data_IF_936482979209
#
_entry.id   IF_936482979209
#
_cell.length_a   1.000
_cell.length_b   1.000
_cell.length_c   1.000
_cell.angle_alpha   90.00
_cell.angle_beta   90.00
_cell.angle_gamma   90.00
#
_symmetry.space_group_name_H-M   'P 1'
#
loop_
_entity.id
_entity.type
_entity.pdbx_description
1 polymer ?
#
# COMPACT_ATOMS: atom_id res chain seq x y z
N UNK A 1 -5.08 7.83 5.20
CA UNK A 1 -6.75 7.64 5.53
C UNK A 1 -7.07 7.54 6.61
N UNK A 2 -8.78 7.00 6.44
CA UNK A 2 -9.20 5.91 6.98
C UNK A 2 -8.68 4.76 6.45
N UNK A 3 -9.68 3.09 7.11
CA UNK A 3 -9.33 2.11 6.33
C UNK A 3 -10.24 1.19 6.36
N UNK A 4 -10.40 0.48 6.12
CA UNK A 4 -11.63 -0.99 6.09
C UNK A 4 -12.81 -0.70 7.26
N UNK A 5 -11.90 -0.20 8.43
CA UNK A 5 -11.98 -0.84 9.60
C UNK A 5 -13.03 1.04 10.28
N UNK A 6 -12.90 1.94 9.63
CA UNK A 6 -13.10 3.07 9.64
C UNK A 6 -14.50 3.76 9.08
N UNK A 7 -14.73 2.90 7.81
CA UNK A 7 -15.55 3.08 6.95
C UNK A 7 -17.27 2.72 7.43
N UNK A 8 -17.99 3.70 7.32
CA UNK A 8 -19.46 3.62 8.03
C UNK A 8 -20.31 2.79 7.08
N UNK A 9 -20.01 3.91 5.50
CA UNK A 9 -20.76 3.31 4.40
C UNK A 9 -20.26 2.00 3.35
N UNK A 10 -21.23 1.21 3.04
CA UNK A 10 -20.38 0.41 1.57
C UNK A 10 -20.06 1.13 0.58
N UNK A 11 -18.76 0.83 -0.10
CA UNK A 11 -18.19 1.29 -0.97
C UNK A 11 -17.57 2.52 -1.16
N UNK A 12 -17.09 3.23 0.45
CA UNK A 12 -16.47 4.59 0.58
C UNK A 12 -15.15 4.31 1.43
N UNK A 13 -14.51 3.12 1.47
CA UNK A 13 -13.28 2.79 2.56
C UNK A 13 -12.14 3.79 2.09
N UNK A 14 -11.55 4.30 2.86
CA UNK A 14 -10.24 5.37 2.83
C UNK A 14 -10.57 7.01 2.70
N UNK A 15 -11.50 7.22 3.55
CA UNK A 15 -11.73 9.02 3.97
C UNK A 15 -10.34 9.45 4.38
N UNK A 16 -10.69 10.75 3.63
CA UNK A 16 -9.27 11.64 3.99
C UNK A 16 -9.49 12.09 5.54
N UNK A 17 -8.48 11.38 6.12
CA UNK A 17 -8.24 12.01 7.49
C UNK A 17 -7.73 13.67 7.84
N UNK A 18 -6.44 13.91 6.60
CA UNK A 18 -5.65 15.35 6.89
C UNK A 18 -6.03 15.98 5.73
N UNK A 19 -6.26 17.42 5.57
CA UNK A 19 -6.36 18.15 4.83
C UNK A 19 -5.24 18.28 4.11
N UNK A 20 -5.09 18.37 2.25
CA UNK A 20 -3.90 18.34 1.62
C UNK A 20 -2.48 19.30 2.14
N UNK A 21 -2.95 20.22 2.69
CA UNK A 21 -2.07 21.29 3.49
C UNK A 21 -1.18 20.85 4.78
N UNK A 22 -1.72 20.11 5.37
CA UNK A 22 -1.29 19.55 6.32
C UNK A 22 -0.30 18.43 6.22
N UNK A 23 -1.00 17.53 5.04
CA UNK A 23 0.24 16.33 4.28
C UNK A 23 1.31 17.12 4.24
N UNK A 24 1.09 18.09 3.18
CA UNK A 24 2.33 19.04 2.50
C UNK A 24 3.00 19.51 3.72
N UNK A 25 2.82 20.19 4.68
CA UNK A 25 3.45 20.59 5.67
C UNK A 25 4.48 19.74 6.42
N UNK A 26 3.72 18.09 6.91
CA UNK A 26 4.39 17.15 7.33
C UNK A 26 5.61 16.68 6.02
N UNK A 27 5.15 16.58 4.38
CA UNK A 27 6.48 16.13 4.32
C UNK A 27 7.22 16.84 3.99
N UNK A 28 7.36 18.30 4.03
CA UNK A 28 8.16 19.54 4.12
C UNK A 28 9.18 19.44 5.47
N UNK A 29 8.60 18.78 6.03
CA UNK A 29 9.15 19.01 7.64
C UNK A 29 10.11 17.93 7.93
N UNK A 30 9.76 16.52 7.15
CA UNK A 30 10.12 15.55 7.62
C UNK A 30 11.57 15.57 6.55
N UNK A 31 11.33 16.22 5.32
CA UNK A 31 12.44 16.34 4.38
C UNK A 31 13.46 17.31 4.41
N UNK A 32 13.01 18.32 5.07
CA UNK A 32 13.94 19.16 6.23
C UNK A 32 14.87 18.69 6.85
N UNK A 33 14.47 17.91 7.17
CA UNK A 33 15.05 16.92 8.58
C UNK A 33 15.96 15.59 8.13
N UNK A 34 16.13 15.58 7.18
CA UNK A 34 16.38 14.47 6.08
C UNK A 34 15.17 13.14 6.24
N UNK A 35 14.16 12.91 6.19
CA UNK A 35 13.19 12.05 6.89
C UNK A 35 12.46 11.60 5.46
N UNK A 36 11.96 10.44 4.51
CA UNK A 36 11.00 9.99 4.08
C UNK A 36 9.83 9.97 4.65
N UNK A 37 8.59 10.42 4.00
CA UNK A 37 7.33 9.63 5.05
C UNK A 37 6.54 9.00 3.58
N UNK A 38 5.87 7.73 4.69
CA UNK A 38 5.06 6.90 3.79
C UNK A 38 3.52 7.18 4.44
N UNK A 39 2.63 6.94 3.35
CA UNK A 39 1.71 6.97 3.98
C UNK A 39 0.51 6.13 3.50
N UNK A 40 -0.16 5.98 4.44
CA UNK A 40 -1.28 4.60 4.89
C UNK A 40 -2.74 5.45 3.88
N UNK A 41 -2.73 4.84 2.53
CA UNK A 41 -3.85 5.04 1.93
C UNK A 41 -4.50 3.92 1.20
N UNK A 42 -6.01 4.08 1.47
CA UNK A 42 -6.81 2.75 0.92
C UNK A 42 -8.16 3.50 -0.18
N UNK A 43 -7.91 5.00 -0.80
CA UNK A 43 -8.91 5.05 -1.88
C UNK A 43 -7.59 6.09 -2.54
N UNK A 44 -8.30 6.41 -3.96
CA UNK A 44 -7.47 7.42 -5.11
C UNK A 44 -7.36 8.37 -4.62
N UNK A 45 -8.34 9.09 -4.01
CA UNK A 45 -8.26 10.54 -3.39
C UNK A 45 -7.30 10.58 -2.37
N UNK A 46 -7.31 9.53 -1.49
CA UNK A 46 -6.13 9.43 -0.88
C UNK A 46 -4.54 9.48 -1.73
N UNK A 47 -4.50 8.44 -2.80
CA UNK A 47 -3.23 8.48 -3.26
C UNK A 47 -3.15 9.37 -3.79
N UNK A 48 -3.85 10.23 -4.61
CA UNK A 48 -3.62 11.51 -4.97
C UNK A 48 -3.30 12.87 -4.38
N UNK A 49 -3.81 12.50 -2.86
CA UNK A 49 -3.49 13.68 -2.06
C UNK A 49 -1.90 13.46 -1.27
N UNK A 50 -1.74 12.08 -1.34
CA UNK A 50 -0.54 12.12 -0.83
C UNK A 50 0.82 12.27 -2.09
N UNK A 51 0.24 11.71 -3.01
CA UNK A 51 1.49 12.09 -3.74
C UNK A 51 1.50 13.85 -4.39
N UNK A 52 0.55 14.60 -4.40
CA UNK A 52 0.43 15.81 -4.88
C UNK A 52 1.66 17.08 -3.52
N UNK A 53 1.40 16.12 -2.56
CA UNK A 53 1.89 16.66 -1.64
C UNK A 53 3.29 16.44 -0.74
N UNK A 54 3.92 15.26 -1.58
CA UNK A 54 5.09 14.71 -1.36
C UNK A 54 5.56 13.51 -1.04
N UNK A 55 4.63 13.05 -0.63
CA UNK A 55 4.98 11.37 0.09
C UNK A 55 5.99 10.51 -0.86
N UNK A 56 6.41 10.61 -0.29
CA UNK A 56 7.87 8.89 -0.84
C UNK A 56 7.32 7.58 -1.01
N UNK A 57 6.13 7.15 -0.17
CA UNK A 57 5.70 5.80 -0.44
C UNK A 57 4.02 5.69 -0.18
N UNK A 58 3.69 5.09 -0.93
CA UNK A 58 2.50 5.05 -0.66
C UNK A 58 1.51 3.51 0.26
N UNK A 59 1.73 3.19 0.95
CA UNK A 59 1.51 2.23 1.31
C UNK A 59 -0.26 1.75 1.16
N UNK A 60 -0.83 0.43 1.21
CA UNK A 60 -1.53 -0.20 0.42
C UNK A 60 -1.81 0.47 -0.95
N UNK A 61 -2.43 1.44 -1.21
CA UNK A 61 -3.09 1.90 -2.90
C UNK A 61 -3.94 1.68 -3.17
N UNK A 62 -4.47 2.02 -3.99
CA UNK A 62 -5.81 1.54 -4.46
C UNK A 62 -5.70 2.40 -6.20
N UNK A 63 -6.54 2.20 -6.96
CA UNK A 63 -6.91 2.33 -8.39
C UNK A 63 -6.34 3.60 -8.81
N UNK A 64 -5.45 3.49 -9.95
CA UNK A 64 -4.22 4.93 -10.30
C UNK A 64 -4.98 5.39 -11.28
N UNK A 65 -5.22 6.76 -11.94
CA UNK A 65 -5.53 7.53 -12.71
C UNK A 65 -3.47 7.68 -13.41
N UNK A 66 -4.25 8.66 -14.76
CA UNK A 66 -3.08 8.59 -15.71
C UNK A 66 -1.80 10.13 -14.45
N UNK A 67 -2.54 10.65 -13.93
CA UNK A 67 -2.11 11.75 -13.37
C UNK A 67 -1.21 11.41 -12.46
N UNK A 68 -2.53 10.33 -11.30
CA UNK A 68 -1.50 9.50 -10.07
C UNK A 68 -0.18 9.29 -10.58
N UNK A 69 -0.13 8.36 -11.82
CA UNK A 69 1.15 7.42 -12.46
C UNK A 69 2.19 8.59 -12.39
N UNK A 70 1.44 9.57 -12.91
CA UNK A 70 2.67 10.69 -13.53
C UNK A 70 3.34 11.05 -11.95
N UNK A 71 2.62 11.22 -11.18
CA UNK A 71 3.14 11.83 -9.96
C UNK A 71 4.20 10.41 -9.10
N UNK A 72 3.72 9.52 -9.22
CA UNK A 72 4.69 8.48 -8.83
C UNK A 72 5.97 8.39 -9.32
N UNK A 73 6.27 8.52 -10.90
CA UNK A 73 7.72 8.77 -11.52
C UNK A 73 7.88 10.03 -11.04
N UNK A 74 7.43 11.33 -11.03
CA UNK A 74 7.81 12.39 -10.69
C UNK A 74 8.46 12.72 -9.40
N UNK A 75 7.61 11.75 -8.68
CA UNK A 75 8.45 11.86 -7.05
C UNK A 75 9.15 11.09 -6.76
N UNK A 76 9.45 10.31 -7.54
CA UNK A 76 10.16 9.23 -7.37
C UNK A 76 9.92 7.62 -6.29
N UNK A 77 8.31 7.75 -5.92
CA UNK A 77 7.73 7.46 -5.17
C UNK A 77 7.41 5.88 -5.30
N UNK A 78 7.56 4.83 -3.91
CA UNK A 78 6.99 3.82 -4.31
C UNK A 78 6.36 3.37 -3.85
N UNK A 79 5.08 2.44 -4.25
CA UNK A 79 4.37 1.61 -3.82
C UNK A 79 5.27 0.75 -2.74
N UNK A 80 3.96 0.30 -1.86
CA UNK A 80 4.33 -0.52 -0.74
C UNK A 80 2.82 -1.32 -0.64
N UNK A 81 2.71 -2.69 -1.27
CA UNK A 81 1.74 -3.59 -1.70
C UNK A 81 1.73 -4.12 -0.03
N UNK A 82 0.02 -4.41 0.06
CA UNK A 82 -0.20 -4.82 1.47
C UNK A 82 -1.54 -5.45 1.82
N UNK A 83 -1.31 -6.82 0.69
CA UNK A 83 -2.53 -7.78 0.89
C UNK A 83 -2.89 -8.34 1.96
N UNK A 84 -1.88 -9.12 3.26
CA UNK A 84 -2.51 -9.46 3.80
C UNK A 84 -3.52 -8.89 4.66
N UNK A 85 -3.55 -8.10 5.49
CA UNK A 85 -4.73 -7.43 6.54
C UNK A 85 -5.66 -7.17 5.56
N UNK A 86 -6.11 -6.48 4.38
CA UNK A 86 -7.21 -6.94 3.73
C UNK A 86 -8.17 -7.81 3.50
N UNK A 87 -6.77 -8.93 2.70
CA UNK A 87 -7.23 -10.46 2.56
C UNK A 87 -8.63 -11.10 2.99
N UNK A 88 -7.87 -11.65 4.91
CA UNK A 88 -9.70 -11.58 5.69
C UNK A 88 -10.33 -11.36 5.35
N UNK A 89 -10.79 -10.14 5.86
CA UNK A 89 -11.67 -8.89 5.33
C UNK A 89 -12.58 -9.25 4.48
N UNK A 90 -12.06 -9.54 2.49
CA UNK A 90 -12.09 -9.76 1.83
C UNK A 90 -12.79 -11.29 1.19
N UNK A 91 -12.32 -12.18 1.99
CA UNK A 91 -12.48 -13.57 1.63
C UNK A 91 -12.71 -14.54 2.28
N UNK A 92 -12.87 -14.46 3.35
CA UNK A 92 -13.00 -15.07 4.85
C UNK A 92 -14.37 -15.03 5.15
N UNK A 93 -14.93 -16.41 5.17
CA UNK A 93 -16.54 -16.19 6.32
C UNK A 93 -16.45 -15.55 7.37
N UNK A 94 -17.44 -14.25 7.53
CA UNK A 94 -17.77 -13.56 8.39
C UNK A 94 -17.47 -14.29 9.77
N UNK A 95 -18.07 -15.20 10.05
CA UNK A 95 -17.90 -16.70 11.10
C UNK A 95 -16.06 -16.54 11.33
N UNK A 96 -15.55 -16.23 10.80
CA UNK A 96 -14.41 -16.50 11.00
C UNK A 96 -13.91 -15.03 11.49
N UNK A 97 -13.92 -13.91 10.69
CA UNK A 97 -13.61 -12.47 11.04
C UNK A 97 -14.13 -11.73 11.79
N UNK A 98 -15.65 -12.04 12.02
CA UNK A 98 -16.39 -11.03 12.93
C UNK A 98 -16.41 -9.89 12.63
N UNK A 99 -16.66 -9.95 11.20
CA UNK A 99 -16.58 -8.33 10.37
C UNK A 99 -18.15 -8.24 10.25
N UNK A 100 -18.29 -6.68 10.29
CA UNK A 100 -20.07 -6.52 9.61
C UNK A 100 -20.02 -6.39 8.02
N UNK A 101 -21.15 -6.33 7.58
CA UNK A 101 -21.39 -6.60 6.17
C UNK A 101 -20.55 -5.44 5.55
N UNK A 102 -20.29 -4.53 6.47
CA UNK A 102 -20.17 -3.39 5.44
C UNK A 102 -18.29 -3.34 5.76
N UNK A 103 -18.53 -3.89 6.57
CA UNK A 103 -16.39 -4.18 7.06
C UNK A 103 -15.92 -5.33 6.07
N UNK A 104 -16.99 -6.48 5.74
CA UNK A 104 -16.15 -6.94 4.46
C UNK A 104 -16.16 -6.78 3.29
N UNK A 105 -17.69 -5.81 3.17
CA UNK A 105 -17.71 -5.54 1.55
C UNK A 105 -16.74 -4.14 1.39
N UNK A 106 -16.02 -3.57 2.17
CA UNK A 106 -15.04 -2.67 2.44
C UNK A 106 -13.81 -2.63 2.20
N UNK A 107 -13.26 -3.99 2.71
CA UNK A 107 -12.49 -4.81 2.72
C UNK A 107 -12.10 -5.43 1.37
N UNK A 108 -13.73 -6.01 0.80
CA UNK A 108 -13.10 -6.59 -0.86
C UNK A 108 -12.56 -5.36 -1.77
N UNK A 109 -13.12 -4.34 -1.69
CA UNK A 109 -12.96 -2.60 -2.25
C UNK A 109 -11.36 -2.29 -2.12
N UNK A 110 -10.98 -2.96 -1.00
CA UNK A 110 -10.31 -2.14 -0.76
C UNK A 110 -8.88 -3.70 -1.39
N UNK A 111 -8.96 -4.96 -0.92
CA UNK A 111 -8.38 -5.87 -1.60
C UNK A 111 -8.04 -5.78 -3.04
N UNK A 112 -9.62 -5.52 -3.48
CA UNK A 112 -9.17 -5.36 -5.10
C UNK A 112 -8.41 -4.54 -5.50
N UNK A 113 -8.73 -3.05 -5.08
CA UNK A 113 -7.91 -2.15 -5.45
C UNK A 113 -6.68 -2.06 -5.14
N UNK A 114 -6.23 -2.58 -4.25
CA UNK A 114 -4.44 -2.63 -3.98
C UNK A 114 -3.79 -3.81 -5.48
N UNK A 115 -4.60 -4.85 -5.31
CA UNK A 115 -4.19 -5.36 -6.60
C UNK A 115 -4.03 -5.00 -8.02
N UNK A 116 -5.11 -3.86 -8.21
CA UNK A 116 -5.48 -2.90 -9.27
C UNK A 116 -4.05 -1.83 -9.05
N UNK A 117 -3.71 -1.58 -8.15
CA UNK A 117 -3.23 -0.23 -8.32
C UNK A 117 -1.39 -1.25 -8.26
N UNK A 118 -1.30 -1.84 -7.67
CA UNK A 118 -0.19 -2.97 -8.18
C UNK A 118 -0.06 -3.34 -9.55
N UNK A 119 -0.75 -3.96 -10.48
CA UNK A 119 -0.82 -4.32 -11.83
C UNK A 119 -0.51 -3.36 -12.69
N UNK A 120 -1.37 -1.66 -12.31
CA UNK A 120 -0.95 -0.54 -12.97
C UNK A 120 0.51 0.17 -12.76
N UNK A 121 0.93 -0.26 -11.47
CA UNK A 121 2.59 0.43 -11.34
C UNK A 121 3.55 -0.49 -11.77
N UNK A 122 3.14 -1.89 -11.99
CA UNK A 122 4.32 -2.70 -12.95
C UNK A 122 3.57 -2.74 -14.41
N UNK A 123 2.75 -2.38 -14.70
CA UNK A 123 2.66 -2.06 -16.12
C UNK A 123 3.14 -0.67 -16.64
N UNK A 124 3.69 0.33 -15.31
CA UNK A 124 4.15 1.96 -15.50
C UNK A 124 5.71 2.04 -14.82
N UNK A 125 6.17 0.80 -14.62
CA UNK A 125 7.54 1.00 -14.44
C UNK A 125 7.87 1.31 -12.99
N UNK A 126 6.60 2.09 -12.06
CA UNK A 126 6.38 2.29 -10.56
C UNK A 126 7.16 1.17 -9.52
N UNK A 127 7.87 1.77 -8.75
CA UNK A 127 8.78 0.57 -8.20
C UNK A 127 7.93 0.24 -6.82
N UNK A 128 7.92 -1.22 -6.97
CA UNK A 128 6.83 -2.02 -5.64
C UNK A 128 7.82 -2.40 -4.74
N UNK A 129 7.57 -2.43 -3.21
CA UNK A 129 8.06 -2.86 -2.31
C UNK A 129 6.62 -4.20 -1.47
N UNK A 130 6.99 -4.73 -0.75
CA UNK A 130 6.38 -5.74 -0.03
C UNK A 130 6.43 -5.20 1.28
N UNK A 131 5.33 -5.14 1.93
CA UNK A 131 4.72 -5.01 3.51
C UNK A 131 3.69 -6.11 3.85
N UNK A 132 3.59 -6.38 4.90
CA UNK A 132 2.14 -7.20 5.57
C UNK A 132 1.75 -6.64 6.43
N UNK A 133 1.97 -5.27 6.83
CA UNK A 133 1.35 -4.75 7.88
C UNK A 133 1.03 -5.37 9.53
N UNK A 134 2.53 -5.97 9.82
CA UNK A 134 2.26 -6.43 11.36
C UNK A 134 1.45 -6.23 12.30
N UNK A 135 0.56 -6.14 13.01
CA UNK A 135 -0.13 -6.29 14.04
C UNK A 135 -1.68 -6.27 13.82
N UNK A 136 -1.82 -6.00 12.06
CA UNK A 136 -3.44 -6.08 11.73
C UNK A 136 -4.27 -7.70 12.57
N UNK A 137 -5.10 -8.18 12.73
CA UNK A 137 -5.74 -9.32 12.98
C UNK A 137 -5.29 -9.98 11.71
N UNK A 138 -5.16 -11.38 12.14
CA UNK A 138 -4.38 -12.65 11.72
C UNK A 138 -2.70 -12.27 10.95
N UNK A 139 -2.20 -11.38 11.13
CA UNK A 139 -1.01 -10.44 10.78
C UNK A 139 0.08 -10.83 11.70
N UNK A 140 1.30 -12.02 11.59
CA UNK A 140 2.20 -11.61 12.47
C UNK A 140 3.32 -11.56 11.61
N UNK A 141 4.67 -11.51 12.54
CA UNK A 141 6.11 -10.85 12.23
C UNK A 141 6.00 -12.14 11.06
N UNK A 142 5.98 -13.32 11.77
CA UNK A 142 6.32 -15.08 10.99
C UNK A 142 5.62 -15.41 9.91
N UNK A 143 4.47 -14.65 9.30
CA UNK A 143 3.88 -14.78 8.03
C UNK A 143 4.18 -13.66 7.01
N UNK A 144 5.13 -13.16 7.24
CA UNK A 144 5.55 -12.26 5.96
C UNK A 144 5.85 -12.70 4.14
N UNK A 145 6.32 -14.27 4.48
CA UNK A 145 6.35 -15.21 2.95
C UNK A 145 4.65 -15.06 2.80
N UNK A 146 4.08 -15.14 3.00
CA UNK A 146 2.62 -14.88 2.94
C UNK A 146 2.07 -13.94 2.11
N UNK A 147 2.93 -12.89 2.16
CA UNK A 147 2.58 -11.27 1.55
C UNK A 147 3.28 -11.91 -0.07
N UNK A 148 4.28 -12.71 -0.15
CA UNK A 148 4.82 -12.88 -1.35
C UNK A 148 4.39 -13.64 -1.99
N UNK A 149 3.82 -15.05 -1.01
CA UNK A 149 2.69 -16.19 -2.01
C UNK A 149 1.53 -15.07 -2.66
N UNK A 150 0.89 -14.01 -1.81
CA UNK A 150 -0.27 -13.28 -2.23
C UNK A 150 0.20 -12.60 -3.36
N UNK A 151 0.94 -11.51 -3.37
CA UNK A 151 1.71 -10.89 -4.79
C UNK A 151 1.84 -11.85 -5.76
N UNK A 152 2.51 -13.05 -5.74
CA UNK A 152 2.62 -14.03 -6.62
C UNK A 152 1.33 -14.40 -7.48
N UNK A 153 -0.31 -14.61 -6.48
CA UNK A 153 -1.07 -15.44 -6.77
C UNK A 153 -1.60 -14.41 -7.82
N UNK A 154 -1.97 -13.05 -6.63
CA UNK A 154 -3.25 -11.92 -6.98
C UNK A 154 -2.66 -11.33 -8.17
N UNK A 155 -1.65 -10.63 -7.70
CA UNK A 155 -1.06 -9.83 -9.12
C UNK A 155 -0.06 -10.20 -10.19
N UNK A 156 0.08 -11.74 -9.93
CA UNK A 156 0.42 -12.28 -11.22
C UNK A 156 1.97 -12.18 -11.61
N UNK A 157 3.02 -11.81 -10.52
CA UNK A 157 4.04 -11.77 -10.42
C UNK A 157 5.25 -12.77 -10.75
N UNK A 158 6.06 -12.70 -11.19
CA UNK A 158 7.16 -14.50 -10.81
C UNK A 158 7.64 -14.39 -9.62
N UNK A 159 8.06 -15.81 -9.21
CA UNK A 159 8.52 -15.63 -7.49
C UNK A 159 10.37 -14.70 -7.31
N UNK A 160 10.51 -15.17 -8.35
CA UNK A 160 12.16 -14.28 -8.14
C UNK A 160 11.58 -12.54 -8.00
N UNK A 161 10.89 -11.97 -8.72
CA UNK A 161 10.36 -10.74 -8.83
C UNK A 161 9.43 -10.79 -7.53
N UNK A 162 8.92 -11.25 -6.89
CA UNK A 162 8.27 -10.96 -5.76
C UNK A 162 9.36 -10.83 -4.29
N UNK A 163 10.26 -11.64 -4.50
CA UNK A 163 11.38 -11.83 -3.73
C UNK A 163 12.34 -10.60 -3.42
N UNK A 164 12.59 -10.13 -4.85
CA UNK A 164 13.31 -8.78 -4.99
C UNK A 164 12.76 -7.88 -4.71
N UNK A 165 11.03 -7.61 -4.69
CA UNK A 165 10.61 -6.72 -4.07
C UNK A 165 10.38 -6.42 -2.61
N UNK A 166 10.47 -7.65 -1.82
CA UNK A 166 10.56 -7.96 -0.51
C UNK A 166 12.08 -7.38 0.39
N UNK A 167 13.19 -7.75 -0.74
CA UNK A 167 14.78 -7.47 -0.44
C UNK A 167 15.92 -6.14 -0.78
N UNK A 168 15.85 -6.12 -2.46
CA UNK A 168 16.64 -5.56 -2.65
C UNK A 168 15.89 -4.63 -3.16
N UNK A 169 14.66 -4.02 -3.28
CA UNK A 169 13.83 -2.79 -4.04
C UNK A 169 12.79 -2.59 -2.41
N UNK A 170 13.57 -3.02 -1.54
CA UNK A 170 12.45 -2.08 -0.36
C UNK A 170 13.98 -1.97 0.60
N UNK A 171 15.40 -2.20 0.42
CA UNK A 171 16.49 -2.05 0.85
C UNK A 171 16.88 -0.66 0.37
N UNK A 172 16.23 -0.25 -1.13
CA UNK A 172 16.41 0.80 -2.04
C UNK A 172 15.23 1.99 -1.41
N UNK A 173 14.40 1.85 -1.09
CA UNK A 173 13.31 2.61 -0.31
C UNK A 173 13.43 2.94 0.54
N UNK A 174 14.16 2.12 1.52
CA UNK A 174 15.15 2.66 2.78
C UNK A 174 16.03 3.02 3.09
N UNK A 175 17.13 3.24 1.56
CA UNK A 175 18.22 3.63 1.57
C UNK A 175 19.30 3.21 2.09
N UNK A 176 19.26 2.02 2.29
CA UNK A 176 20.07 1.22 3.01
C UNK A 176 20.06 -0.38 1.51
N UNK A 177 20.40 -0.18 0.80
CA UNK A 177 20.78 -1.08 -0.53
C UNK A 177 22.55 -1.36 -0.84
N UNK A 178 23.25 -0.39 0.10
CA UNK A 178 24.77 -0.56 -0.21
C UNK A 178 25.40 -1.36 1.13
N UNK A 179 23.96 -1.60 1.59
CA UNK A 179 24.33 -2.65 3.07
C UNK A 179 23.75 -3.29 3.02
N UNK A 180 22.65 -4.28 2.37
CA UNK A 180 21.41 -5.28 2.35
C UNK A 180 20.93 -5.57 1.14
N UNK A 181 19.89 -6.19 1.24
CA UNK A 181 19.12 -6.71 0.19
C UNK A 181 19.35 -7.54 -1.46
N UNK A 182 20.78 -7.18 -1.18
CA UNK A 182 21.47 -8.42 -2.54
C UNK A 182 22.39 -9.86 -1.75
N UNK A 183 22.51 -10.49 -2.04
CA UNK A 183 23.65 -11.92 -2.10
C UNK A 183 24.41 -11.31 -3.14
#
# INVERSE_FOLDING_TARGET
TGGVLDAKEKGVPGELKMAPEMVKAVCDKAHELGFKVAAHVESSDGVRVALENGVDSIEHGAKLDDHMIKLFKENHAFLCTTLSPALPYALFDRSITDASEVEQFNGKVVFDGIIECAKQALENDIPIVLGNDVGCPWITQYDFWRELYYFHKYVGVSNAYAIYCATLQAARMADIDDETGSI
#
